data_IF_982374653720
#
_entry.id   IF_982374653720
#
_cell.length_a   1.000
_cell.length_b   1.000
_cell.length_c   1.000
_cell.angle_alpha   90.00
_cell.angle_beta   90.00
_cell.angle_gamma   90.00
#
_symmetry.space_group_name_H-M   'P 1'
#
loop_
_entity.id
_entity.type
_entity.pdbx_description
1 polymer ?
#
# COMPACT_ATOMS: atom_id res chain seq x y z
N UNK A 1 -15.71 17.00 -77.79
CA UNK A 1 -16.15 16.72 -76.50
C UNK A 1 -14.92 15.38 -75.94
N UNK A 2 -13.84 15.84 -75.61
CA UNK A 2 -12.69 14.94 -74.97
C UNK A 2 -13.08 14.73 -73.64
N UNK A 3 -13.43 13.56 -73.23
CA UNK A 3 -13.26 12.99 -71.61
C UNK A 3 -12.11 12.46 -71.43
N UNK A 4 -11.34 13.04 -70.91
CA UNK A 4 -10.31 13.10 -70.42
C UNK A 4 -9.86 11.63 -69.42
N UNK A 5 -9.84 10.02 -69.89
CA UNK A 5 -9.95 9.49 -69.04
C UNK A 5 -8.62 8.87 -68.28
N UNK A 6 -9.02 9.22 -67.02
CA UNK A 6 -8.29 9.63 -65.91
C UNK A 6 -8.87 10.08 -64.42
N UNK A 7 -9.01 10.97 -64.90
CA UNK A 7 -9.74 11.69 -63.41
C UNK A 7 -10.84 11.03 -62.59
N UNK A 8 -11.54 10.28 -62.72
CA UNK A 8 -12.23 9.30 -62.59
C UNK A 8 -11.61 8.33 -61.67
N UNK A 9 -10.85 7.38 -61.97
CA UNK A 9 -9.77 6.63 -61.72
C UNK A 9 -9.21 6.68 -60.03
N UNK A 10 -8.22 7.96 -60.66
CA UNK A 10 -7.60 8.92 -59.51
C UNK A 10 -8.43 8.98 -58.05
N UNK A 11 -9.44 9.81 -58.54
CA UNK A 11 -10.70 10.20 -57.49
C UNK A 11 -10.45 8.82 -56.67
N UNK A 12 -11.54 7.82 -57.24
CA UNK A 12 -11.91 6.47 -56.78
C UNK A 12 -10.88 6.32 -55.95
N UNK A 13 -9.57 5.76 -56.48
CA UNK A 13 -8.14 5.33 -55.54
C UNK A 13 -7.84 6.18 -54.37
N UNK A 14 -8.17 7.20 -54.55
CA UNK A 14 -7.86 8.37 -53.47
C UNK A 14 -8.65 8.29 -52.24
N UNK A 15 -9.96 8.06 -52.70
CA UNK A 15 -11.68 7.59 -51.67
C UNK A 15 -11.58 6.26 -51.08
N UNK A 16 -10.77 5.18 -51.65
CA UNK A 16 -10.69 4.17 -50.86
C UNK A 16 -9.62 3.79 -50.54
N UNK A 17 -8.43 4.57 -50.57
CA UNK A 17 -7.37 5.02 -49.57
C UNK A 17 -7.31 5.65 -48.51
N UNK A 18 -8.55 6.70 -48.31
CA UNK A 18 -8.94 8.06 -47.20
C UNK A 18 -10.08 6.12 -46.21
N UNK A 19 -10.60 5.29 -46.92
CA UNK A 19 -11.23 4.75 -46.20
C UNK A 19 -11.04 3.42 -45.65
N UNK A 20 -9.75 3.30 -46.56
CA UNK A 20 -9.01 1.71 -45.65
C UNK A 20 -7.83 2.68 -44.37
N UNK A 21 -7.51 4.56 -44.70
CA UNK A 21 -6.90 4.26 -43.62
C UNK A 21 -7.66 4.92 -42.72
N UNK A 22 -8.96 5.56 -42.63
CA UNK A 22 -10.06 5.33 -41.26
C UNK A 22 -10.07 4.62 -40.78
N UNK A 23 -10.48 3.21 -41.51
CA UNK A 23 -10.95 1.95 -40.84
C UNK A 23 -9.96 1.77 -40.02
N UNK A 24 -8.55 1.68 -40.73
CA UNK A 24 -7.54 0.80 -39.96
C UNK A 24 -7.50 1.60 -38.64
N UNK A 25 -7.32 3.36 -38.67
CA UNK A 25 -7.23 4.08 -37.52
C UNK A 25 -8.31 3.70 -36.04
N UNK A 26 -9.44 3.55 -36.96
CA UNK A 26 -10.46 3.03 -35.96
C UNK A 26 -10.13 1.80 -35.07
N UNK A 27 -9.98 0.64 -36.06
CA UNK A 27 -9.24 -0.77 -35.12
C UNK A 27 -8.19 -0.31 -34.75
N UNK A 28 -7.26 -0.01 -34.85
CA UNK A 28 -5.95 0.64 -33.85
C UNK A 28 -6.43 1.26 -32.49
N UNK A 29 -7.05 2.11 -32.90
CA UNK A 29 -7.56 2.53 -31.24
C UNK A 29 -8.34 1.85 -30.77
N UNK A 30 -9.26 0.95 -30.97
CA UNK A 30 -10.00 0.04 -30.72
C UNK A 30 -9.63 -1.50 -30.10
N UNK A 31 -8.37 -1.95 -30.64
CA UNK A 31 -7.41 -2.56 -30.07
C UNK A 31 -6.71 -2.13 -28.86
N UNK A 32 -6.10 -0.99 -29.48
CA UNK A 32 -5.42 0.05 -27.91
C UNK A 32 -6.45 -0.02 -26.46
N UNK A 33 -7.26 0.45 -26.46
CA UNK A 33 -8.56 0.53 -25.80
C UNK A 33 -8.87 -0.70 -24.92
N UNK A 34 -9.08 -1.48 -25.89
CA UNK A 34 -9.28 -3.30 -25.21
C UNK A 34 -8.03 -3.45 -24.36
N UNK A 35 -6.55 -3.29 -25.28
CA UNK A 35 -5.93 -3.62 -24.49
C UNK A 35 -5.53 -2.65 -22.83
N UNK A 36 -5.87 -1.67 -23.30
CA UNK A 36 -5.75 -0.65 -21.75
C UNK A 36 -6.60 -1.53 -20.77
N UNK A 37 -7.92 -1.54 -20.81
CA UNK A 37 -9.26 -2.15 -20.23
C UNK A 37 -8.98 -3.67 -19.52
N UNK A 38 -8.07 -4.40 -20.16
CA UNK A 38 -7.23 -5.78 -20.04
C UNK A 38 -6.01 -5.77 -18.66
N UNK A 39 -5.33 -4.84 -19.29
CA UNK A 39 -4.28 -4.63 -18.44
C UNK A 39 -4.65 -3.61 -16.84
N UNK A 40 -5.72 -2.52 -17.15
CA UNK A 40 -6.42 -2.24 -15.46
C UNK A 40 -7.46 -2.92 -14.99
N UNK A 41 -7.67 -4.05 -15.88
CA UNK A 41 -8.44 -5.02 -15.21
C UNK A 41 -8.38 -5.56 -13.69
N UNK A 42 -9.35 -5.25 -12.52
CA UNK A 42 -9.14 -5.37 -11.17
C UNK A 42 -9.16 -6.83 -11.31
N UNK A 43 -9.49 -7.85 -11.73
CA UNK A 43 -9.39 -9.18 -12.22
C UNK A 43 -7.78 -9.61 -12.17
N UNK A 44 -7.12 -8.67 -12.50
CA UNK A 44 -5.50 -8.99 -12.63
C UNK A 44 -4.58 -9.14 -11.17
N UNK A 45 -5.29 -8.17 -10.52
CA UNK A 45 -5.13 -7.96 -9.04
C UNK A 45 -5.65 -8.48 -8.24
N UNK A 46 -6.83 -8.99 -8.26
CA UNK A 46 -7.17 -10.33 -7.21
C UNK A 46 -6.66 -11.51 -7.23
N UNK A 47 -5.49 -11.15 -6.93
CA UNK A 47 -5.00 -12.78 -6.48
C UNK A 47 -4.96 -13.07 -5.24
N UNK A 48 -5.94 -14.20 -5.47
CA UNK A 48 -6.19 -14.38 -4.22
C UNK A 48 -5.07 -14.20 -3.29
N UNK A 49 -5.12 -14.03 -2.22
CA UNK A 49 -3.98 -13.88 -0.77
C UNK A 49 -4.18 -14.79 -0.39
N UNK A 50 -3.34 -15.70 -0.36
CA UNK A 50 -3.25 -16.92 0.65
C UNK A 50 -3.16 -16.54 1.99
N UNK A 51 -4.39 -16.70 2.34
CA UNK A 51 -4.79 -16.30 3.82
C UNK A 51 -4.34 -17.30 5.16
N UNK A 52 -3.37 -16.82 5.55
CA UNK A 52 -2.66 -17.24 6.71
C UNK A 52 -3.49 -16.87 7.74
N UNK A 53 -4.12 -18.67 8.44
CA UNK A 53 -4.89 -18.00 9.48
C UNK A 53 -4.30 -17.70 10.94
N UNK A 54 -4.80 -17.05 11.71
CA UNK A 54 -4.37 -16.82 12.85
C UNK A 54 -3.68 -17.71 13.41
N UNK A 55 -2.35 -18.42 14.49
CA UNK A 55 -2.67 -19.39 15.20
C UNK A 55 -2.54 -18.81 16.59
N UNK A 56 -2.29 -17.41 17.05
CA UNK A 56 -2.40 -17.17 18.38
C UNK A 56 -3.40 -16.46 18.50
N UNK A 57 -3.85 -15.85 19.62
CA UNK A 57 -4.82 -15.26 20.32
C UNK A 57 -4.37 -13.68 20.01
N UNK A 58 -5.14 -12.48 20.12
CA UNK A 58 -5.07 -11.16 20.69
C UNK A 58 -4.93 -10.76 21.74
N UNK A 59 -4.79 -11.46 22.07
CA UNK A 59 -4.27 -11.14 24.04
C UNK A 59 -3.01 -11.61 24.37
N UNK A 60 -2.52 -12.86 23.66
CA UNK A 60 -1.12 -13.04 23.56
C UNK A 60 -0.04 -12.15 22.80
N UNK A 61 -0.38 -11.70 21.91
CA UNK A 61 0.52 -10.97 20.92
C UNK A 61 0.19 -9.72 21.58
N UNK A 62 -0.65 -8.81 22.50
CA UNK A 62 -0.63 -8.01 23.22
C UNK A 62 0.82 -8.00 23.96
N UNK A 63 0.41 -9.24 24.82
CA UNK A 63 1.31 -9.34 26.20
C UNK A 63 2.67 -9.22 25.39
N UNK A 64 3.08 -9.77 24.67
CA UNK A 64 4.35 -9.62 23.82
C UNK A 64 4.76 -8.07 23.16
N UNK A 65 3.74 -7.93 23.08
CA UNK A 65 4.38 -6.02 22.73
C UNK A 65 4.71 -5.56 24.48
N UNK A 66 4.04 -5.50 25.07
CA UNK A 66 3.70 -5.22 26.71
C UNK A 66 5.32 -5.49 27.13
N UNK A 67 5.95 -6.92 26.81
CA UNK A 67 7.11 -7.42 26.97
C UNK A 67 8.05 -6.56 26.17
N UNK A 68 8.17 -6.40 25.32
CA UNK A 68 8.80 -5.58 24.50
C UNK A 68 9.02 -4.45 24.76
N UNK A 69 8.34 -3.71 25.40
CA UNK A 69 8.23 -2.30 25.67
C UNK A 69 8.98 -1.65 27.29
N UNK A 70 9.11 -2.82 27.74
CA UNK A 70 9.56 -3.19 29.14
C UNK A 70 10.81 -3.03 29.13
N UNK A 71 11.22 -3.65 28.10
CA UNK A 71 12.69 -3.97 28.03
C UNK A 71 13.22 -2.99 27.21
N UNK A 72 12.56 -2.01 26.65
CA UNK A 72 12.97 -1.08 25.20
C UNK A 72 12.97 0.33 26.08
N UNK A 73 14.20 1.03 25.41
CA UNK A 73 14.14 2.29 26.01
C UNK A 73 13.83 3.25 25.05
N UNK A 74 13.25 4.53 25.21
CA UNK A 74 12.57 5.03 24.29
C UNK A 74 13.91 6.25 23.96
N UNK A 75 14.14 6.64 22.38
CA UNK A 75 14.60 7.85 22.50
C UNK A 75 13.78 9.06 21.67
N UNK A 76 13.21 10.07 22.64
CA UNK A 76 12.21 10.55 21.94
C UNK A 76 11.82 12.20 22.04
N UNK A 77 12.29 12.66 23.70
CA UNK A 77 12.01 14.21 23.98
C UNK A 77 13.49 14.70 23.54
N UNK A 78 13.17 16.10 23.23
CA UNK A 78 13.73 17.18 22.81
C UNK A 78 14.94 17.65 23.83
N UNK A 79 15.08 17.12 24.96
CA UNK A 79 16.04 17.68 25.93
C UNK A 79 16.65 15.49 25.90
N UNK A 80 18.30 16.25 25.55
CA UNK A 80 19.01 14.41 25.36
C UNK A 80 19.10 13.92 27.50
N UNK A 81 18.67 14.60 28.10
CA UNK A 81 18.73 14.85 29.15
C UNK A 81 17.65 14.44 30.23
N UNK A 82 16.92 13.41 29.38
CA UNK A 82 15.64 12.74 30.17
C UNK A 82 15.81 11.30 29.74
N UNK A 83 16.83 11.06 30.77
CA UNK A 83 17.45 9.68 30.71
C UNK A 83 16.42 8.78 31.16
N UNK A 84 16.62 7.83 29.73
CA UNK A 84 15.67 6.40 30.24
C UNK A 84 14.95 5.85 30.85
N UNK A 85 13.84 6.75 30.87
CA UNK A 85 12.84 5.96 31.57
C UNK A 85 12.04 4.85 30.07
N UNK A 86 11.71 3.73 30.17
CA UNK A 86 11.63 2.21 29.76
C UNK A 86 9.92 3.17 28.96
N UNK A 87 10.16 2.38 27.53
CA UNK A 87 8.99 2.79 26.94
C UNK A 87 7.50 2.39 27.49
N UNK A 88 7.85 1.38 28.04
CA UNK A 88 6.49 0.53 28.71
C UNK A 88 5.78 2.47 29.67
N UNK A 89 7.22 3.05 30.92
CA UNK A 89 6.11 3.87 31.14
C UNK A 89 5.18 5.07 30.13
N UNK A 90 5.28 4.92 29.62
CA UNK A 90 4.56 6.04 28.25
C UNK A 90 3.30 5.32 27.97
N UNK A 91 3.22 4.03 28.31
CA UNK A 91 2.35 3.05 27.79
C UNK A 91 1.47 2.46 28.54
N UNK A 92 1.66 2.30 29.88
CA UNK A 92 1.14 1.18 30.98
C UNK A 92 -0.30 1.62 30.86
N UNK A 93 -0.74 2.68 30.95
CA UNK A 93 -2.21 3.18 30.90
C UNK A 93 -2.96 3.63 29.48
N UNK A 94 -2.14 3.05 28.34
CA UNK A 94 -2.87 2.77 27.19
C UNK A 94 -3.26 1.39 26.43
N UNK A 95 -4.53 2.15 25.87
CA UNK A 95 -4.98 0.55 25.32
C UNK A 95 -4.57 0.22 23.90
N UNK A 96 -3.96 -0.81 24.07
CA UNK A 96 -3.55 -1.69 22.75
C UNK A 96 -4.70 -2.69 22.06
N UNK A 97 -4.61 -2.04 20.64
CA UNK A 97 -5.93 -3.04 19.75
C UNK A 97 -4.90 -4.11 19.02
N UNK A 98 -5.02 -5.07 19.05
CA UNK A 98 -4.69 -6.30 17.84
C UNK A 98 -5.55 -6.36 16.64
N UNK A 99 -4.69 -6.14 15.38
CA UNK A 99 -5.34 -6.72 14.12
C UNK A 99 -4.43 -7.49 13.73
N UNK A 100 -5.02 -8.86 13.24
CA UNK A 100 -4.52 -9.98 12.37
C UNK A 100 -4.31 -9.48 10.59
N UNK A 101 -3.03 -9.28 10.08
CA UNK A 101 -2.83 -8.81 9.12
C UNK A 101 -2.94 -10.33 8.46
N UNK A 102 -3.45 -10.66 7.88
CA UNK A 102 -3.78 -12.40 6.83
C UNK A 102 -2.41 -12.72 6.29
N UNK A 103 -1.52 -12.24 6.42
CA UNK A 103 -0.23 -12.93 6.12
C UNK A 103 0.70 -13.72 7.36
N UNK A 104 0.16 -14.04 8.64
CA UNK A 104 1.24 -14.73 9.50
C UNK A 104 1.27 -13.72 10.18
N UNK A 105 1.15 -11.91 10.37
CA UNK A 105 1.60 -11.27 11.17
C UNK A 105 0.06 -10.19 12.16
N UNK A 106 0.67 -9.90 13.30
CA UNK A 106 -0.18 -9.17 13.89
C UNK A 106 0.16 -7.34 14.26
N UNK A 107 -0.84 -6.89 13.61
CA UNK A 107 -0.32 -5.44 14.41
C UNK A 107 -1.18 -4.83 15.58
N UNK A 108 -0.29 -4.93 16.07
CA UNK A 108 -0.64 -3.89 17.94
C UNK A 108 -0.59 -2.70 17.46
N UNK A 109 -1.37 -1.57 17.82
CA UNK A 109 -1.34 -0.15 17.98
C UNK A 109 -2.22 0.14 19.24
N UNK A 110 -1.02 1.03 19.57
CA UNK A 110 -1.72 2.12 20.91
C UNK A 110 -1.31 3.75 20.68
N UNK A 111 -2.65 4.75 21.47
CA UNK A 111 -2.76 6.03 20.73
C UNK A 111 -1.75 6.40 22.64
N UNK A 112 -1.03 7.49 21.84
CA UNK A 112 0.17 8.24 23.00
C UNK A 112 -0.38 9.69 22.81
N UNK A 113 -0.74 10.37 23.51
CA UNK A 113 -1.60 11.74 23.11
C UNK A 113 -2.62 12.01 21.64
N UNK A 114 -1.62 12.06 20.92
CA UNK A 114 -2.36 12.33 19.44
C UNK A 114 -1.83 11.53 18.35
N UNK A 115 -0.95 10.58 18.52
CA UNK A 115 0.22 9.80 17.61
C UNK A 115 -0.20 8.51 17.86
N UNK A 116 -0.29 7.63 16.74
CA UNK A 116 -1.15 6.47 17.10
C UNK A 116 0.65 5.84 16.83
N UNK A 117 0.85 4.94 17.80
CA UNK A 117 2.09 3.96 17.83
C UNK A 117 1.60 2.59 17.23
N UNK A 118 2.55 1.96 16.19
CA UNK A 118 2.13 0.51 15.73
C UNK A 118 3.60 -0.73 15.64
N UNK A 119 3.24 -1.71 16.24
CA UNK A 119 4.15 -2.56 16.16
C UNK A 119 3.84 -3.60 15.62
N UNK A 120 4.46 -4.91 15.21
CA UNK A 120 4.24 -5.77 13.99
C UNK A 120 4.48 -7.00 15.20
N UNK A 121 4.18 -8.02 15.21
CA UNK A 121 4.12 -9.46 15.64
C UNK A 121 3.75 -10.35 14.75
N UNK A 122 4.59 -11.21 14.60
CA UNK A 122 5.20 -12.38 13.58
C UNK A 122 3.98 -13.73 14.80
N UNK A 123 3.04 -14.21 13.75
CA UNK A 123 2.03 -15.35 14.44
C UNK A 123 3.09 -16.48 14.59
N UNK A 124 4.07 -16.52 14.38
CA UNK A 124 5.01 -18.22 14.58
C UNK A 124 5.96 -17.73 15.92
N UNK A 125 6.56 -16.57 15.31
CA UNK A 125 8.47 -16.78 16.06
C UNK A 125 7.68 -15.70 17.47
N UNK A 126 6.96 -15.13 17.51
CA UNK A 126 6.46 -13.89 18.44
C UNK A 126 7.25 -12.89 18.71
N UNK A 127 7.98 -12.90 17.49
CA UNK A 127 9.48 -11.49 16.83
C UNK A 127 8.23 -10.25 16.98
N UNK A 128 8.46 -9.34 17.84
CA UNK A 128 7.87 -8.02 17.70
C UNK A 128 9.37 -6.48 16.92
N UNK A 129 8.45 -6.47 15.93
CA UNK A 129 9.18 -5.50 15.08
C UNK A 129 8.33 -4.34 15.17
N UNK A 130 9.02 -3.03 15.24
CA UNK A 130 8.40 -1.79 15.30
C UNK A 130 8.27 -1.77 13.35
N UNK A 131 7.05 -1.38 12.98
CA UNK A 131 6.11 -1.14 12.08
C UNK A 131 6.61 0.40 11.75
N UNK A 132 7.52 0.71 11.05
CA UNK A 132 7.82 1.89 10.19
C UNK A 132 6.65 2.23 9.52
N UNK A 133 5.54 1.99 8.97
CA UNK A 133 5.04 2.23 7.99
C UNK A 133 4.20 3.60 8.17
N UNK A 134 4.33 4.46 9.13
CA UNK A 134 3.90 5.85 9.52
C UNK A 134 4.76 6.83 9.51
N UNK A 135 6.41 6.77 8.92
CA UNK A 135 7.35 7.89 9.14
C UNK A 135 7.39 8.22 7.55
N UNK A 136 6.13 8.90 6.87
CA UNK A 136 5.91 9.53 5.74
C UNK A 136 5.40 11.24 6.05
N UNK A 137 4.24 10.86 6.68
CA UNK A 137 3.16 12.41 7.26
C UNK A 137 4.13 13.22 8.14
N UNK A 138 5.03 12.30 8.97
CA UNK A 138 6.07 12.72 10.76
C UNK A 138 7.07 12.59 10.57
N UNK A 139 7.71 13.06 9.46
CA UNK A 139 9.30 13.42 9.26
C UNK A 139 9.92 14.34 9.89
N UNK A 140 8.74 15.42 10.19
CA UNK A 140 8.68 16.31 11.10
C UNK A 140 8.18 17.22 11.90
N UNK A 141 8.07 15.56 12.97
CA UNK A 141 7.46 15.49 14.43
C UNK A 141 8.46 15.53 15.69
N UNK A 142 8.61 16.75 16.23
CA UNK A 142 10.21 16.20 17.60
C UNK A 142 9.37 15.73 18.55
N UNK A 143 8.08 15.23 18.69
CA UNK A 143 7.08 14.44 19.37
C UNK A 143 7.42 13.02 19.19
N UNK A 144 7.96 12.35 18.29
CA UNK A 144 7.81 10.82 17.77
C UNK A 144 8.94 10.06 18.81
N UNK A 145 8.05 9.78 19.92
CA UNK A 145 9.04 8.43 20.75
C UNK A 145 9.35 7.39 19.66
N UNK A 146 10.60 7.21 19.80
CA UNK A 146 10.94 5.94 19.54
C UNK A 146 10.99 4.81 20.35
N UNK A 147 10.43 3.97 19.94
CA UNK A 147 10.28 2.49 20.71
C UNK A 147 9.70 1.82 19.45
#
# INVERSE_FOLDING_TARGET
>A
MSSIPGVGAARRRRWTKSLVAQVVTYISITIGLIAVAIYFSPSRFDGELDVIPATRNSSEVIVEVQEYLKTATHHGFADLDEQASGCWEVFENELFVAEYLNRGEWRIHAWYERLRYFWRVDDETLEVSRDLWLIDYLETAPLAISC
#
